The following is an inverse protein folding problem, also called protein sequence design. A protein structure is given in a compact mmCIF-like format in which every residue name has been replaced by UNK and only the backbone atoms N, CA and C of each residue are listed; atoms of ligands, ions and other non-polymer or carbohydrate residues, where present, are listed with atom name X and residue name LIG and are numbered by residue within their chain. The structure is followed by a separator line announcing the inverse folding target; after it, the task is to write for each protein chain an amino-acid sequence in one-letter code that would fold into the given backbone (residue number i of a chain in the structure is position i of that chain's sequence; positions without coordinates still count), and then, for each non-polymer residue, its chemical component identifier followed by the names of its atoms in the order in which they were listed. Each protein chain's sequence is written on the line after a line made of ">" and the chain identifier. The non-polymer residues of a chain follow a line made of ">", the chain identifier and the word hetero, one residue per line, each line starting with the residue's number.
data_IF_761980563271
#
_entry.id   IF_761980563271
#
_cell.length_a   1.000
_cell.length_b   1.000
_cell.length_c   1.000
_cell.angle_alpha   90.00
_cell.angle_beta   90.00
_cell.angle_gamma   90.00
#
_symmetry.space_group_name_H-M   'P 1'
#
loop_
_entity.id
_entity.type
_entity.pdbx_description
1 polymer ?
#
# COMPACT_ATOMS: atom_id res chain seq x y z
N UNK A 1 -14.91 4.47 11.68
CA UNK A 1 -15.49 5.29 10.93
C UNK A 1 -14.47 4.73 9.38
N UNK A 2 -15.29 4.69 8.11
CA UNK A 2 -14.70 4.44 7.01
C UNK A 2 -15.03 5.27 5.88
N UNK A 3 -13.74 5.31 5.61
CA UNK A 3 -13.23 6.17 4.32
C UNK A 3 -12.90 5.05 2.61
N UNK A 4 -13.28 6.05 1.87
CA UNK A 4 -12.52 5.12 0.27
C UNK A 4 -11.79 6.44 -0.33
N UNK A 5 -10.71 5.14 -0.80
CA UNK A 5 -9.40 6.05 -1.59
C UNK A 5 -9.97 5.35 -3.08
N UNK A 6 -10.04 5.96 -4.05
CA UNK A 6 -10.91 4.71 -5.42
C UNK A 6 -11.47 3.39 -4.64
N UNK A 7 -11.71 2.39 -5.16
CA UNK A 7 -12.41 1.43 -4.64
C UNK A 7 -11.30 0.89 -3.13
N UNK A 8 -10.46 1.23 -3.03
CA UNK A 8 -10.17 0.63 -1.53
C UNK A 8 -10.85 1.39 -0.38
N UNK A 9 -11.42 0.73 0.84
CA UNK A 9 -11.65 0.77 1.98
C UNK A 9 -10.73 0.76 3.09
N UNK A 10 -10.97 2.38 3.51
CA UNK A 10 -9.96 2.47 4.85
C UNK A 10 -11.05 2.49 6.25
N UNK A 11 -10.59 2.06 7.01
CA UNK A 11 -11.47 1.61 8.55
C UNK A 11 -10.45 1.92 9.30
N UNK A 12 -11.04 3.38 10.01
CA UNK A 12 -10.32 3.69 11.26
C UNK A 12 -10.81 3.34 12.38
N UNK A 13 -11.72 2.03 12.60
CA UNK A 13 -12.13 1.79 13.86
C UNK A 13 -11.01 1.86 14.81
N UNK A 14 -10.38 1.08 14.85
CA UNK A 14 -8.90 0.75 15.73
C UNK A 14 -8.09 1.49 15.75
N UNK A 15 -7.92 2.66 14.92
CA UNK A 15 -7.16 3.96 15.16
C UNK A 15 -6.85 4.48 15.98
N UNK A 16 -5.42 4.55 16.61
CA UNK A 16 -5.42 5.06 18.23
C UNK A 16 -5.61 6.75 18.40
N UNK A 17 -5.54 7.31 17.23
CA UNK A 17 -6.28 9.07 17.06
C UNK A 17 -4.29 9.41 16.69
N UNK A 18 -3.39 8.48 16.53
CA UNK A 18 -2.11 9.43 16.33
C UNK A 18 -1.30 8.24 15.67
N UNK A 19 -0.06 8.70 14.61
CA UNK A 19 0.66 7.80 13.67
C UNK A 19 1.82 7.43 15.31
N UNK A 20 1.79 6.41 15.89
CA UNK A 20 3.15 5.95 16.17
C UNK A 20 4.42 5.65 15.75
N UNK A 21 4.20 5.41 14.08
CA UNK A 21 5.03 4.89 13.65
C UNK A 21 5.16 6.04 12.20
N UNK A 22 6.20 6.53 12.19
CA UNK A 22 6.72 7.39 11.03
C UNK A 22 7.74 7.94 10.35
N UNK A 23 7.98 7.37 9.42
CA UNK A 23 9.36 8.25 8.83
C UNK A 23 9.54 9.89 8.78
N UNK A 24 8.93 10.55 9.00
CA UNK A 24 8.59 12.14 9.49
C UNK A 24 7.81 12.56 8.01
N UNK A 25 8.56 13.97 7.59
CA UNK A 25 8.37 14.89 6.04
C UNK A 25 8.12 13.83 5.36
N UNK A 26 9.15 12.56 5.01
CA UNK A 26 9.28 12.28 3.86
C UNK A 26 8.03 11.18 3.79
N UNK A 27 7.36 10.88 4.55
CA UNK A 27 6.18 10.70 4.16
C UNK A 27 5.40 11.21 2.97
N UNK A 28 5.19 12.88 3.31
CA UNK A 28 4.35 13.68 2.80
C UNK A 28 4.84 13.45 1.44
N UNK A 29 6.19 13.03 1.08
CA UNK A 29 6.82 13.38 -0.08
C UNK A 29 5.99 11.82 -0.65
N UNK A 30 5.90 10.95 -0.14
CA UNK A 30 5.85 9.10 -0.48
C UNK A 30 4.30 9.68 -0.99
N UNK A 31 3.12 10.28 -0.15
CA UNK A 31 1.68 10.64 -0.24
C UNK A 31 1.31 11.27 -1.57
N UNK A 32 2.47 12.62 -1.70
CA UNK A 32 2.04 13.19 -2.41
C UNK A 32 2.41 11.95 -4.24
N UNK A 33 3.42 11.38 -4.42
CA UNK A 33 3.97 10.43 -4.75
C UNK A 33 2.73 9.40 -5.47
N UNK A 34 2.09 9.14 -4.27
CA UNK A 34 0.86 7.92 -4.49
C UNK A 34 -0.41 8.76 -4.96
N UNK A 35 -0.33 9.66 -4.90
CA UNK A 35 -1.57 10.66 -5.33
C UNK A 35 -1.60 10.59 -6.70
N UNK A 36 -0.32 11.24 -7.35
CA UNK A 36 -0.33 11.88 -8.61
C UNK A 36 0.37 10.81 -9.56
N UNK A 37 0.91 9.75 -9.49
CA UNK A 37 1.69 8.60 -10.03
C UNK A 37 1.14 7.64 -10.32
N UNK A 38 0.70 6.79 -11.55
CA UNK A 38 0.20 5.46 -11.61
C UNK A 38 1.65 4.48 -11.19
N UNK A 39 1.56 3.37 -10.79
CA UNK A 39 2.32 2.31 -10.56
C UNK A 39 3.41 1.84 -11.75
N UNK A 40 2.83 2.17 -12.87
CA UNK A 40 3.83 2.02 -14.15
C UNK A 40 4.78 2.84 -14.39
N UNK A 41 4.84 4.23 -13.56
CA UNK A 41 5.42 5.21 -13.34
C UNK A 41 6.18 5.68 -12.68
N UNK A 42 6.47 4.31 -11.51
CA UNK A 42 6.98 4.41 -10.01
C UNK A 42 8.66 3.82 -10.84
N UNK A 43 8.75 3.13 -11.49
CA UNK A 43 10.20 2.74 -11.70
C UNK A 43 11.16 4.14 -12.12
N UNK A 44 10.41 4.95 -13.13
CA UNK A 44 11.46 5.84 -14.00
C UNK A 44 11.08 6.97 -12.64
N UNK A 45 10.17 7.35 -11.82
CA UNK A 45 10.26 8.41 -10.68
C UNK A 45 11.41 8.18 -9.95
N UNK A 46 11.64 6.60 -9.50
CA UNK A 46 12.84 6.20 -8.54
C UNK A 46 14.37 6.76 -8.58
N UNK A 47 14.07 6.25 -9.80
CA UNK A 47 15.66 6.98 -11.25
C UNK A 47 15.61 8.28 -10.95
N UNK A 48 14.59 9.09 -10.87
CA UNK A 48 14.77 10.54 -11.23
C UNK A 48 14.78 11.09 -9.72
N UNK A 49 13.90 10.52 -8.69
CA UNK A 49 14.41 11.10 -7.49
C UNK A 49 15.17 10.68 -6.99
N UNK A 50 16.43 9.71 -6.97
CA UNK A 50 17.24 9.37 -6.29
C UNK A 50 17.35 9.24 -4.70
N UNK A 51 16.42 8.98 -4.61
CA UNK A 51 15.66 8.75 -3.03
C UNK A 51 15.85 7.34 -2.41
N UNK A 52 16.11 7.62 -1.46
CA UNK A 52 16.42 5.96 -0.48
C UNK A 52 14.69 5.96 -0.23
N UNK A 53 14.10 6.29 0.49
CA UNK A 53 12.77 5.85 1.22
C UNK A 53 11.53 5.81 -0.25
N UNK A 54 11.79 6.79 -1.21
CA UNK A 54 11.16 6.21 -2.92
C UNK A 54 11.71 5.08 -3.29
N UNK A 55 13.12 4.90 -3.19
CA UNK A 55 13.03 3.03 -3.84
C UNK A 55 12.67 2.30 -3.01
N UNK A 56 12.48 2.54 -1.54
CA UNK A 56 12.42 1.40 -0.59
C UNK A 56 10.86 1.15 -0.33
N UNK A 57 10.37 2.27 -0.65
CA UNK A 57 8.73 2.20 -0.32
C UNK A 57 8.42 1.81 -1.89
N UNK A 58 8.92 1.85 -2.88
CA UNK A 58 7.76 1.95 -4.55
C UNK A 58 8.59 1.01 -5.56
N UNK A 59 9.96 0.69 -4.82
CA UNK A 59 10.10 -0.78 -6.10
C UNK A 59 9.58 -1.78 -5.94
N UNK A 60 9.35 -2.48 -7.03
CA UNK A 60 8.54 -3.49 -7.29
C UNK A 60 9.12 -4.53 -6.82
N UNK A 61 10.53 -4.15 -6.67
CA UNK A 61 11.55 -5.92 -6.43
C UNK A 61 10.89 -6.59 -5.38
N UNK A 62 10.37 -5.75 -4.42
CA UNK A 62 9.95 -6.89 -2.75
C UNK A 62 7.81 -7.75 -3.53
N UNK A 63 7.83 -7.48 -4.95
CA UNK A 63 6.60 -8.06 -4.97
C UNK A 63 7.62 -9.41 -5.26
N UNK A 64 8.42 -9.96 -5.76
CA UNK A 64 9.47 -10.79 -5.66
C UNK A 64 9.21 -11.98 -4.51
N UNK A 65 9.04 -11.20 -3.67
CA UNK A 65 9.06 -12.60 -2.73
C UNK A 65 7.27 -13.08 -2.49
N UNK A 66 6.42 -12.43 -2.87
CA UNK A 66 5.04 -13.21 -3.45
C UNK A 66 4.58 -13.70 -4.74
N UNK A 67 5.11 -13.50 -5.66
CA UNK A 67 5.08 -13.45 -6.43
C UNK A 67 5.00 -15.28 -7.56
N UNK A 68 5.67 -15.94 -6.88
CA UNK A 68 6.02 -17.35 -7.20
C UNK A 68 5.07 -18.14 -6.22
N UNK A 69 4.15 -17.75 -4.83
CA UNK A 69 3.31 -18.08 -3.89
C UNK A 69 1.97 -18.58 -4.74
N UNK A 70 1.48 -19.82 -4.54
CA UNK A 70 0.03 -20.27 -5.56
C UNK A 70 -1.05 -19.68 -4.90
N UNK A 71 -1.13 -18.02 -4.82
CA UNK A 71 -2.45 -17.81 -4.06
C UNK A 71 -3.53 -17.66 -5.10
N UNK A 72 -4.59 -17.88 -5.02
CA UNK A 72 -5.63 -18.28 -5.67
C UNK A 72 -7.05 -17.47 -6.00
N UNK A 73 -7.76 -17.12 -6.70
CA UNK A 73 -8.93 -16.37 -6.36
C UNK A 73 -10.11 -17.12 -5.05
N UNK A 74 -10.08 -17.70 -4.49
CA UNK A 74 -10.77 -18.54 -3.52
C UNK A 74 -10.05 -18.34 -2.19
N UNK A 75 -8.94 -17.60 -2.34
CA UNK A 75 -8.34 -17.76 -0.70
C UNK A 75 -8.49 -16.00 -0.55
N UNK A 76 -8.67 -15.82 1.09
CA UNK A 76 -9.17 -14.40 1.49
C UNK A 76 -7.36 -14.30 1.99
N UNK A 77 -6.85 -13.05 2.00
CA UNK A 77 -5.66 -12.89 2.74
C UNK A 77 -5.47 -11.88 3.91
N UNK A 78 -4.85 -12.08 4.56
CA UNK A 78 -4.67 -10.79 5.87
C UNK A 78 -3.00 -10.54 5.32
N UNK A 79 -2.64 -9.00 5.23
CA UNK A 79 -1.43 -9.05 5.15
C UNK A 79 -1.28 -8.00 6.40
N UNK A 80 -0.56 -8.31 7.51
CA UNK A 80 -0.08 -8.10 8.93
C UNK A 80 1.14 -6.66 8.58
N UNK A 81 1.16 -5.80 8.82
CA UNK A 81 1.91 -4.96 8.98
C UNK A 81 2.83 -4.12 7.13
N UNK A 82 1.23 -3.90 6.35
CA UNK A 82 0.88 -3.76 5.39
C UNK A 82 1.70 -2.35 4.75
N UNK A 83 2.44 -1.26 5.50
CA UNK A 83 3.02 -0.25 4.94
C UNK A 83 2.70 0.56 4.27
N UNK A 84 3.63 1.01 3.04
CA UNK A 84 2.97 1.61 2.27
C UNK A 84 2.73 0.81 0.95
N UNK A 85 2.37 -0.13 1.03
CA UNK A 85 1.34 -1.30 0.36
C UNK A 85 2.42 -2.09 -1.00
N UNK A 86 4.00 -1.98 -0.69
CA UNK A 86 4.96 -2.59 -1.57
C UNK A 86 4.56 -3.94 -2.13
N UNK A 87 4.00 -4.70 -1.42
CA UNK A 87 3.09 -6.25 -1.92
C UNK A 87 1.36 -6.29 -1.61
N UNK A 88 0.76 -5.30 -1.50
CA UNK A 88 -0.83 -5.67 -1.24
C UNK A 88 -0.76 -5.65 -2.53
N UNK A 89 -0.70 -5.21 -3.82
CA UNK A 89 -1.33 -4.62 -5.32
C UNK A 89 -1.31 -6.61 -5.77
N UNK A 90 0.15 -7.23 -5.39
CA UNK A 90 0.82 -8.36 -5.45
C UNK A 90 -0.28 -9.55 -5.33
N UNK A 91 -0.65 -9.50 -3.79
CA UNK A 91 -1.69 -9.88 -2.69
C UNK A 91 -3.62 -9.56 -3.81
N UNK A 92 -3.69 -8.76 -4.25
CA UNK A 92 -4.80 -8.32 -4.95
C UNK A 92 -5.22 -8.60 -6.06
N UNK A 93 -3.93 -8.75 -7.00
CA UNK A 93 -3.83 -9.49 -8.30
C UNK A 93 -4.18 -11.09 -8.03
N UNK A 94 -3.95 -11.65 -7.11
CA UNK A 94 -3.91 -13.21 -6.73
C UNK A 94 -5.02 -13.65 -5.74
N UNK A 95 -5.34 -13.06 -4.91
CA UNK A 95 -6.46 -13.14 -4.06
C UNK A 95 -7.83 -13.08 -4.32
N UNK A 96 -8.58 -13.59 -3.69
CA UNK A 96 -10.38 -13.07 -3.74
C UNK A 96 -10.05 -11.80 -3.13
N UNK A 97 -9.88 -11.62 -1.99
CA UNK A 97 -9.66 -10.19 -1.02
C UNK A 97 -8.49 -10.13 -0.19
N UNK A 98 -8.18 -9.03 -0.12
CA UNK A 98 -6.90 -8.83 0.99
C UNK A 98 -7.21 -7.74 1.99
N UNK A 99 -7.18 -8.20 3.38
CA UNK A 99 -7.20 -6.88 4.29
C UNK A 99 -6.06 -6.75 4.72
N UNK A 100 -5.64 -5.88 4.86
CA UNK A 100 -4.12 -4.86 4.82
C UNK A 100 -4.57 -4.15 6.76
N UNK A 101 -3.58 -4.34 7.72
CA UNK A 101 -3.19 -3.98 8.70
C UNK A 101 -2.24 -2.85 9.28
N UNK A 102 -2.27 -2.06 9.38
CA UNK A 102 -1.38 -1.16 9.78
C UNK A 102 -1.20 -0.42 10.66
N UNK A 103 -0.38 0.03 11.60
CA UNK A 103 -0.61 1.13 13.06
C UNK A 103 -0.94 2.53 12.27
N UNK A 104 0.05 3.02 11.53
CA UNK A 104 0.13 4.17 10.31
C UNK A 104 -1.30 4.57 9.81
N UNK A 105 -1.62 5.37 10.02
CA UNK A 105 -2.97 6.35 9.09
C UNK A 105 -2.38 6.64 7.60
N UNK A 106 -0.94 7.29 8.21
CA UNK A 106 -0.33 8.00 6.66
C UNK A 106 0.03 6.62 5.99
N UNK A 107 0.66 5.60 6.35
CA UNK A 107 1.45 4.32 5.28
C UNK A 107 0.07 4.05 4.86
N UNK A 108 -0.99 3.81 5.74
CA UNK A 108 -2.51 2.80 5.37
C UNK A 108 -2.84 3.73 3.83
N UNK A 109 -2.41 5.26 4.25
CA UNK A 109 -3.26 6.30 3.29
C UNK A 109 -2.11 6.04 1.90
N UNK A 110 -1.37 6.29 1.85
CA UNK A 110 -0.12 5.47 0.80
C UNK A 110 -0.50 4.49 0.19
N UNK A 111 -0.89 3.52 1.16
CA UNK A 111 -1.35 2.08 0.42
C UNK A 111 -2.34 2.35 -0.47
N UNK A 112 -3.51 2.90 0.28
CA UNK A 112 -4.69 3.07 -0.74
C UNK A 112 -5.04 3.46 -1.68
N UNK A 113 -4.14 5.24 -2.18
CA UNK A 113 -3.92 5.70 -3.47
C UNK A 113 -3.35 4.79 -4.82
N UNK A 114 -2.42 4.09 -3.85
CA UNK A 114 -1.14 3.00 -4.74
C UNK A 114 -2.04 2.28 -5.61
N UNK A 115 -3.04 1.43 -4.27
CA UNK A 115 -4.01 0.51 -4.68
C UNK A 115 -5.15 0.61 -5.29
N UNK A 116 -5.70 1.73 -5.70
CA UNK A 116 -7.34 2.30 -5.37
C UNK A 116 -7.98 1.65 -6.70
N UNK A 117 -7.24 1.23 -7.58
CA UNK A 117 -7.92 0.52 -8.35
C UNK A 117 -8.73 -0.79 -8.34
N UNK A 118 -7.81 -1.80 -6.88
CA UNK A 118 -8.42 -2.75 -6.71
C UNK A 118 -9.76 -2.65 -5.56
N UNK A 119 -10.54 -3.43 -6.07
CA UNK A 119 -11.89 -3.64 -5.60
C UNK A 119 -12.18 -4.51 -4.98
N UNK A 120 -11.07 -5.61 -4.61
CA UNK A 120 -10.44 -6.28 -3.25
C UNK A 120 -10.08 -5.88 -2.16
N UNK A 121 -9.68 -4.53 -1.69
CA UNK A 121 -8.55 -4.31 -0.81
C UNK A 121 -9.29 -3.60 0.73
N UNK A 122 -9.61 -3.91 1.52
CA UNK A 122 -9.73 -3.48 2.78
C UNK A 122 -8.39 -2.91 3.57
N UNK A 123 -8.34 -2.01 4.44
CA UNK A 123 -7.14 -0.99 5.10
C UNK A 123 -7.99 -0.91 6.37
N UNK A 124 -7.30 -1.79 7.40
CA UNK A 124 -7.75 -1.24 8.70
C UNK A 124 -6.36 -0.41 9.51
#
# INVERSE_FOLDING_TARGET
>A
MQEKIGNVTLDYEYYPGEDLYSDGPVEEELLEIAKNYQEKELNQLIYERNSWPVLYHFSHIRQNILEWLPITKEQKVLEIGSGCGPITGVLARKAKSVTCIDLSKMRSTINAYRNREYDNVKIM
#
